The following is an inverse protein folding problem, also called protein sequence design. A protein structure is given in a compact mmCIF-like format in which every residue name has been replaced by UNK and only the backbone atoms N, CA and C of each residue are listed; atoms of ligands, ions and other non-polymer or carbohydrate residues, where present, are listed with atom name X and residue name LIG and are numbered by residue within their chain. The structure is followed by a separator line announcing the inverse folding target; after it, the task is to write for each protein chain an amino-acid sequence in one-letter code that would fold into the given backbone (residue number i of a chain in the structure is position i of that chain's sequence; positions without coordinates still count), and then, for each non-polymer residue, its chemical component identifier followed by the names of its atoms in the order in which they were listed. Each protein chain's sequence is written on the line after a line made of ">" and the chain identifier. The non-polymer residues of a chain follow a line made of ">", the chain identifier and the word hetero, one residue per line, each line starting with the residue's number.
data_IF_156601377372
#
_entry.id   IF_156601377372
#
_cell.length_a   1.000
_cell.length_b   1.000
_cell.length_c   1.000
_cell.angle_alpha   90.00
_cell.angle_beta   90.00
_cell.angle_gamma   90.00
#
_symmetry.space_group_name_H-M   'P 1'
#
loop_
_entity.id
_entity.type
_entity.pdbx_description
1 polymer ?
#
# COMPACT_ATOMS: atom_id res chain seq x y z
N UNK A 1 19.34 9.50 -6.13
CA UNK A 1 18.00 9.36 -5.42
C UNK A 1 17.07 9.72 -6.55
N UNK A 2 16.22 8.87 -6.58
CA UNK A 2 15.03 8.76 -7.46
C UNK A 2 13.94 8.41 -7.14
N UNK A 3 12.38 8.39 -7.80
CA UNK A 3 11.41 7.81 -7.36
C UNK A 3 10.57 7.27 -8.72
N UNK A 4 9.90 6.21 -8.69
CA UNK A 4 8.94 6.01 -9.78
C UNK A 4 8.12 7.43 -10.10
N UNK A 5 7.41 7.44 -10.92
CA UNK A 5 6.33 8.09 -11.31
C UNK A 5 5.34 7.99 -11.22
N UNK A 6 4.69 8.37 -10.63
CA UNK A 6 2.78 8.21 -10.25
C UNK A 6 2.03 7.18 -11.19
N UNK A 7 2.43 8.43 -11.85
CA UNK A 7 1.54 8.54 -13.15
C UNK A 7 1.69 7.27 -14.19
N UNK A 8 2.51 6.81 -14.52
CA UNK A 8 2.96 5.45 -14.74
C UNK A 8 2.22 4.25 -14.72
N UNK A 9 1.89 4.58 -13.36
CA UNK A 9 1.34 3.11 -12.70
C UNK A 9 -0.19 3.40 -12.62
N UNK A 10 -0.82 2.08 -12.51
CA UNK A 10 -2.23 2.12 -12.94
C UNK A 10 -2.75 0.90 -11.43
N UNK A 11 -4.27 0.91 -10.88
CA UNK A 11 -4.55 0.12 -10.27
C UNK A 11 -4.39 -1.30 -10.82
N UNK A 12 -4.09 -2.32 -9.63
CA UNK A 12 -3.75 -3.93 -9.79
C UNK A 12 -2.37 -3.86 -10.61
N UNK A 13 -1.58 -2.80 -10.93
CA UNK A 13 -0.67 -3.11 -11.77
C UNK A 13 0.14 -3.34 -10.16
N UNK A 14 1.59 -4.62 -10.11
CA UNK A 14 2.39 -5.01 -9.08
C UNK A 14 4.15 -4.64 -9.72
N UNK A 15 4.60 -3.90 -8.28
CA UNK A 15 5.79 -3.57 -8.19
C UNK A 15 6.50 -4.43 -7.32
N UNK A 16 7.86 -5.12 -8.09
CA UNK A 16 8.94 -5.89 -8.06
C UNK A 16 9.95 -5.09 -7.80
N UNK A 17 10.79 -5.45 -6.53
CA UNK A 17 11.87 -4.30 -5.71
C UNK A 17 13.17 -5.38 -6.00
N UNK A 18 14.19 -5.38 -5.85
CA UNK A 18 15.30 -5.79 -5.71
C UNK A 18 16.51 -4.94 -4.66
N UNK A 19 15.95 -4.33 -3.64
CA UNK A 19 16.93 -3.74 -3.07
C UNK A 19 18.53 -4.03 -2.58
N UNK A 20 20.00 -3.75 -2.52
CA UNK A 20 20.57 -3.91 -1.83
C UNK A 20 21.15 -4.76 -0.15
N UNK A 21 20.05 -4.57 -0.02
CA UNK A 21 20.13 -4.93 1.62
C UNK A 21 19.97 -6.12 1.79
N UNK A 22 20.72 -6.82 3.01
CA UNK A 22 20.91 -8.77 2.99
C UNK A 22 19.98 -9.47 2.61
N UNK A 23 18.76 -8.73 3.31
CA UNK A 23 17.42 -10.03 3.31
C UNK A 23 16.92 -9.97 1.87
N UNK A 24 16.89 -8.83 1.40
CA UNK A 24 16.81 -9.04 -0.33
C UNK A 24 17.91 -9.68 -1.00
N UNK A 25 19.16 -9.42 -1.04
CA UNK A 25 20.44 -10.75 -1.45
C UNK A 25 19.74 -12.17 -1.09
N UNK A 26 19.71 -12.43 0.24
CA UNK A 26 19.34 -13.64 0.67
C UNK A 26 17.65 -14.58 0.30
N UNK A 27 16.76 -13.50 0.01
CA UNK A 27 15.69 -14.01 -0.95
C UNK A 27 16.15 -14.04 -2.27
N UNK A 28 16.49 -13.43 -2.59
CA UNK A 28 17.12 -13.57 -4.51
C UNK A 28 17.94 -14.50 -4.77
N UNK A 29 19.09 -14.46 -3.64
CA UNK A 29 19.53 -16.18 -3.71
C UNK A 29 18.51 -17.30 -3.60
N UNK A 30 18.01 -17.27 -2.52
CA UNK A 30 16.70 -18.45 -2.46
C UNK A 30 16.10 -19.07 -3.43
N UNK A 31 15.80 -17.80 -3.84
CA UNK A 31 14.83 -18.17 -5.23
C UNK A 31 15.04 -18.48 -6.49
N UNK A 32 16.45 -18.05 -6.74
CA UNK A 32 17.23 -18.31 -7.82
C UNK A 32 16.89 -17.02 -8.65
N UNK A 33 16.07 -15.67 -8.12
CA UNK A 33 15.15 -15.41 -8.53
C UNK A 33 15.79 -13.57 -8.54
N UNK A 34 15.55 -12.17 -9.35
CA UNK A 34 15.92 -11.36 -9.45
C UNK A 34 14.89 -10.33 -8.84
N UNK A 35 14.27 -10.29 -8.01
CA UNK A 35 13.34 -9.86 -7.23
C UNK A 35 12.91 -10.43 -6.00
N UNK A 36 12.79 -9.60 -4.56
CA UNK A 36 12.97 -9.95 -3.90
C UNK A 36 11.51 -9.62 -2.68
N UNK A 37 10.90 -8.42 -3.17
CA UNK A 37 9.59 -8.43 -2.82
C UNK A 37 8.53 -7.50 -4.00
N UNK A 38 7.63 -7.83 -3.61
CA UNK A 38 5.84 -7.45 -4.86
C UNK A 38 5.20 -6.77 -3.83
N UNK A 39 4.52 -5.53 -4.63
CA UNK A 39 3.21 -5.19 -3.84
C UNK A 39 2.70 -4.64 -4.96
N UNK A 40 1.56 -4.53 -4.47
CA UNK A 40 0.16 -4.35 -5.52
C UNK A 40 -0.10 -2.47 -5.59
N UNK A 41 -0.40 -1.91 -6.76
CA UNK A 41 -1.09 -0.76 -6.86
C UNK A 41 -2.77 -0.73 -6.77
N UNK A 42 -3.17 0.31 -5.59
CA UNK A 42 -4.54 0.03 -5.11
C UNK A 42 -5.46 1.53 -5.32
N UNK A 43 -4.01 2.64 -5.60
CA UNK A 43 -4.69 3.80 -6.03
C UNK A 43 -3.57 4.71 -6.74
N UNK A 44 -3.82 6.04 -7.30
CA UNK A 44 -2.83 6.25 -8.05
C UNK A 44 -1.68 6.90 -6.96
N UNK A 45 -0.52 6.21 -7.15
CA UNK A 45 0.91 6.61 -5.98
C UNK A 45 0.18 5.59 -4.54
N UNK A 46 -0.82 4.64 -4.98
CA UNK A 46 -0.94 4.25 -3.49
C UNK A 46 -0.63 2.83 -3.56
N UNK A 47 0.20 1.96 -2.88
CA UNK A 47 0.42 0.26 -3.27
C UNK A 47 0.24 -0.42 -1.70
N UNK A 48 -0.23 -1.29 -1.34
CA UNK A 48 0.24 -2.05 -0.80
C UNK A 48 0.98 -3.74 -0.42
N UNK A 49 1.53 -3.16 0.57
CA UNK A 49 2.80 -4.53 0.45
C UNK A 49 2.89 -5.20 1.96
N UNK A 50 3.54 -6.26 2.09
CA UNK A 50 3.22 -7.08 3.80
C UNK A 50 4.85 -6.89 4.14
N UNK A 51 5.24 -6.17 4.81
CA UNK A 51 6.34 -6.37 5.49
C UNK A 51 6.53 -6.92 6.83
N UNK A 52 7.88 -6.81 7.43
CA UNK A 52 8.00 -7.18 9.22
C UNK A 52 6.84 -6.43 9.63
N UNK A 53 6.26 -4.83 9.38
CA UNK A 53 5.68 -4.52 10.01
C UNK A 53 3.90 -4.79 10.14
N UNK A 54 3.95 -5.92 9.06
CA UNK A 54 2.28 -6.64 8.60
C UNK A 54 1.70 -5.96 7.17
N UNK A 55 0.87 -6.31 6.85
CA UNK A 55 0.43 -5.75 5.56
C UNK A 55 -0.22 -4.36 5.89
N UNK A 56 0.89 -3.01 4.83
CA UNK A 56 0.31 -1.54 4.88
C UNK A 56 -0.10 -1.28 3.47
N UNK A 57 -0.59 0.27 3.37
CA UNK A 57 -0.60 1.41 2.59
C UNK A 57 0.63 1.95 2.32
N UNK A 58 1.09 1.98 1.37
CA UNK A 58 2.71 2.59 0.79
C UNK A 58 2.13 4.48 0.17
N UNK A 59 2.59 5.09 0.11
CA UNK A 59 2.82 6.06 -0.69
C UNK A 59 4.13 5.88 -2.31
N UNK A 60 4.19 5.58 -2.98
CA UNK A 60 4.94 5.57 -4.31
C UNK A 60 5.72 6.87 -4.34
N UNK A 61 5.41 8.29 -4.15
CA UNK A 61 6.26 9.37 -3.77
C UNK A 61 7.23 9.36 -2.86
N UNK A 62 6.67 8.66 -1.51
CA UNK A 62 7.68 8.52 -0.46
C UNK A 62 8.62 7.44 -0.54
N UNK A 63 8.49 6.40 -1.56
CA UNK A 63 9.48 5.47 -2.01
C UNK A 63 10.59 5.43 -2.74
N UNK A 64 12.01 6.13 -2.24
CA UNK A 64 12.81 6.63 -2.54
C UNK A 64 13.62 5.81 -3.10
N UNK A 65 14.37 5.39 -4.32
CA UNK A 65 15.40 4.24 -4.49
C UNK A 65 16.57 5.00 -4.72
N UNK A 66 17.87 4.28 -4.33
CA UNK A 66 19.41 4.48 -4.82
C UNK A 66 19.18 4.51 -6.42
N UNK A 67 20.22 5.04 -6.98
CA UNK A 67 20.50 5.13 -8.49
C UNK A 67 20.83 3.61 -9.38
N UNK A 68 21.79 2.85 -8.42
CA UNK A 68 21.81 1.81 -8.64
C UNK A 68 20.57 0.49 -8.28
N UNK A 69 19.72 1.11 -8.07
CA UNK A 69 18.50 0.29 -7.18
C UNK A 69 17.74 0.03 -8.66
N UNK A 70 17.35 -1.08 -8.27
CA UNK A 70 16.26 -1.39 -9.05
C UNK A 70 14.69 -1.70 -8.90
N UNK A 71 13.81 -1.27 -9.60
CA UNK A 71 12.32 -1.21 -9.50
C UNK A 71 11.83 -2.29 -11.22
N UNK A 72 10.77 -3.36 -11.09
CA UNK A 72 10.23 -3.81 -12.43
C UNK A 72 8.38 -3.49 -12.09
N UNK A 73 8.25 -2.93 -13.03
CA UNK A 73 6.51 -2.71 -13.29
C UNK A 73 6.03 -4.03 -13.90
N UNK A 74 4.70 -4.75 -13.43
CA UNK A 74 4.21 -5.81 -13.74
C UNK A 74 2.39 -5.08 -14.26
N UNK A 75 2.19 -5.58 -15.81
CA UNK A 75 0.26 -5.33 -15.35
C UNK A 75 -0.38 -6.52 -16.38
N UNK A 76 -1.32 -6.86 -15.74
CA UNK A 76 -2.18 -8.17 -16.35
C UNK A 76 -2.06 -7.77 -18.02
N UNK A 77 -1.60 -8.68 -19.01
CA UNK A 77 -1.78 -8.82 -20.22
C UNK A 77 -3.21 -8.73 -20.66
N UNK A 78 -4.20 -8.86 -20.34
CA UNK A 78 -5.25 -9.07 -20.74
C UNK A 78 -6.03 -7.81 -19.31
N UNK A 79 -6.73 -6.94 -19.67
CA UNK A 79 -7.45 -6.04 -18.71
C UNK A 79 -8.22 -6.29 -18.23
N UNK A 80 -8.31 -6.84 -16.84
CA UNK A 80 -9.77 -7.54 -16.63
C UNK A 80 -11.09 -6.34 -16.44
N UNK A 81 -12.33 -6.75 -16.07
CA UNK A 81 -13.48 -5.85 -15.79
C UNK A 81 -13.44 -5.24 -14.82
N UNK A 82 -14.10 -4.20 -14.51
CA UNK A 82 -13.65 -2.73 -14.26
C UNK A 82 -14.00 -3.27 -12.25
N UNK A 83 -15.00 -4.43 -12.68
CA UNK A 83 -15.71 -5.36 -11.00
C UNK A 83 -14.66 -5.91 -10.67
N UNK A 84 -13.97 -6.76 -11.25
CA UNK A 84 -12.89 -7.99 -10.85
C UNK A 84 -11.54 -6.91 -10.57
N UNK A 85 -11.45 -6.06 -11.12
CA UNK A 85 -10.25 -5.09 -10.42
C UNK A 85 -10.67 -4.49 -9.17
N UNK A 86 -12.07 -3.81 -9.27
CA UNK A 86 -12.28 -3.48 -7.31
C UNK A 86 -12.14 -4.71 -6.58
N UNK A 87 -12.53 -5.82 -6.72
CA UNK A 87 -12.57 -6.85 -5.75
C UNK A 87 -11.07 -7.04 -5.35
N UNK A 88 -10.21 -7.02 -6.48
CA UNK A 88 -8.57 -7.11 -5.97
C UNK A 88 -8.05 -6.28 -5.08
N UNK A 89 -8.48 -4.93 -5.56
CA UNK A 89 -8.00 -3.93 -4.67
C UNK A 89 -9.02 -4.53 -3.07
N UNK A 90 -10.11 -4.14 -3.02
CA UNK A 90 -10.90 -4.40 -1.74
C UNK A 90 -10.21 -5.39 -1.39
N UNK A 91 -10.29 -6.92 -1.51
CA UNK A 91 -8.99 -7.85 -0.76
C UNK A 91 -7.98 -7.48 -0.65
N UNK A 92 -6.92 -6.60 -1.26
CA UNK A 92 -5.72 -5.66 -0.67
C UNK A 92 -6.04 -4.41 0.42
N UNK A 93 -6.88 -3.95 0.77
CA UNK A 93 -7.09 -3.02 1.17
C UNK A 93 -7.98 -3.92 2.52
N UNK A 94 -8.91 -5.04 2.83
CA UNK A 94 -9.38 -5.91 3.59
C UNK A 94 -7.98 -6.54 4.03
N UNK A 95 -7.22 -6.83 3.83
CA UNK A 95 -5.76 -7.02 4.54
C UNK A 95 -4.47 -6.38 5.18
N UNK A 96 -4.74 -4.94 5.09
CA UNK A 96 -4.70 -4.38 6.13
C UNK A 96 -4.42 -4.48 7.51
N UNK A 97 -3.12 -4.84 8.28
CA UNK A 97 -2.84 -4.98 9.41
C UNK A 97 -2.34 -6.32 9.50
N UNK A 98 -2.73 -7.35 8.33
CA UNK A 98 -2.54 -8.61 9.10
C UNK A 98 -1.18 -9.34 9.47
N UNK A 99 -0.59 -9.77 9.74
CA UNK A 99 0.66 -9.65 10.30
C UNK A 99 1.62 -10.34 9.33
N UNK A 100 2.95 -9.89 9.52
CA UNK A 100 3.79 -10.51 8.88
C UNK A 100 4.11 -12.28 8.95
N UNK A 101 4.34 -13.24 8.04
CA UNK A 101 4.99 -15.03 8.50
C UNK A 101 5.96 -15.37 8.29
N UNK A 102 6.97 -14.92 8.77
CA UNK A 102 8.66 -15.43 8.01
C UNK A 102 8.81 -16.65 8.25
N UNK A 103 8.02 -17.76 8.85
CA UNK A 103 7.97 -19.00 8.93
C UNK A 103 7.38 -19.65 7.36
N UNK A 104 6.46 -18.91 7.08
CA UNK A 104 5.47 -19.53 5.33
C UNK A 104 6.49 -18.84 4.75
N UNK A 105 7.01 -17.96 4.89
CA UNK A 105 7.42 -17.06 3.78
C UNK A 105 9.18 -17.54 3.52
N UNK A 106 9.36 -18.25 4.48
CA UNK A 106 10.49 -19.15 4.26
C UNK A 106 10.22 -20.76 3.78
N UNK A 107 9.00 -20.66 3.60
CA UNK A 107 8.47 -21.86 3.25
C UNK A 107 8.21 -22.03 1.63
N UNK A 108 8.21 -20.81 1.12
CA UNK A 108 7.71 -20.65 0.17
C UNK A 108 8.42 -20.76 -1.31
N UNK A 109 9.91 -21.02 -0.23
CA UNK A 109 10.83 -21.55 -1.32
C UNK A 109 10.85 -23.46 -1.57
N UNK A 110 10.31 -23.93 -0.73
CA UNK A 110 10.06 -25.21 -0.31
C UNK A 110 8.74 -25.62 -1.24
N UNK A 111 9.27 -27.19 -1.86
CA UNK A 111 8.31 -27.29 -2.51
C UNK A 111 6.94 -28.55 -1.59
N UNK A 112 7.27 -27.98 -0.36
CA UNK A 112 5.97 -28.96 0.91
C UNK A 112 4.82 -28.04 1.46
N UNK A 113 4.44 -28.44 0.97
CA UNK A 113 2.57 -27.61 1.28
C UNK A 113 1.92 -27.94 2.67
N UNK A 114 1.99 -26.70 3.29
CA UNK A 114 1.32 -27.38 4.36
C UNK A 114 -0.65 -26.08 4.73
N UNK A 115 -0.88 -26.12 5.65
CA UNK A 115 -2.21 -25.08 5.85
C UNK A 115 -1.55 -24.11 6.17
N UNK A 116 -1.91 -23.25 5.21
CA UNK A 116 -1.45 -21.61 5.19
C UNK A 116 -2.26 -21.38 6.46
N UNK A 117 -1.27 -20.03 7.03
CA UNK A 117 -2.62 -18.99 8.19
C UNK A 117 -3.00 -17.86 7.32
N UNK A 118 -3.68 -16.83 8.21
CA UNK A 118 -4.43 -15.77 7.84
C UNK A 118 -3.42 -14.59 7.84
N UNK A 119 -2.34 -14.70 7.90
CA UNK A 119 -0.96 -14.04 8.00
C UNK A 119 -0.50 -14.29 6.55
N UNK A 120 0.37 -12.89 6.37
CA UNK A 120 0.73 -12.48 5.03
C UNK A 120 1.96 -12.49 5.01
N UNK A 121 2.85 -12.39 3.53
CA UNK A 121 3.84 -12.15 3.12
C UNK A 121 3.97 -11.46 1.44
N UNK A 122 4.64 -10.85 1.15
CA UNK A 122 4.44 -9.70 0.30
C UNK A 122 4.30 -10.34 -1.38
N UNK A 123 4.53 -11.94 -1.99
CA UNK A 123 4.21 -12.29 -2.83
C UNK A 123 2.56 -12.84 -2.51
N UNK A 124 2.18 -13.63 -1.46
CA UNK A 124 1.36 -14.54 -1.09
C UNK A 124 0.04 -13.10 -0.88
N UNK A 125 0.10 -11.99 -0.53
CA UNK A 125 -0.49 -10.92 -0.72
C UNK A 125 -1.14 -10.63 -1.53
N UNK A 126 -0.30 -10.67 -2.59
CA UNK A 126 -0.44 -9.69 -4.20
C UNK A 126 -1.43 -11.10 -4.75
N UNK A 127 -0.75 -12.42 -4.75
CA UNK A 127 -0.96 -13.95 -5.48
C UNK A 127 -2.52 -13.86 -4.76
N UNK A 128 -2.85 -13.96 -3.57
CA UNK A 128 -4.11 -14.16 -3.01
C UNK A 128 -5.17 -13.05 -3.33
N UNK A 129 -4.57 -12.17 -3.73
CA UNK A 129 -5.99 -10.51 -3.54
C UNK A 129 -6.35 -10.89 -5.39
N UNK A 130 -5.33 -11.35 -6.19
CA UNK A 130 -5.82 -11.82 -7.84
C UNK A 130 -6.60 -13.16 -7.61
N UNK A 131 -6.34 -14.19 -6.58
CA UNK A 131 -6.89 -15.58 -6.64
C UNK A 131 -8.00 -15.13 -6.60
N UNK A 132 -8.50 -14.53 -5.28
CA UNK A 132 -10.32 -14.15 -4.43
C UNK A 132 -10.93 -13.42 -5.40
N UNK A 133 -10.15 -12.64 -6.45
CA UNK A 133 -11.19 -12.54 -7.89
C UNK A 133 -11.17 -13.35 -9.10
N UNK A 134 -10.71 -14.56 -9.08
CA UNK A 134 -10.76 -15.23 -10.07
C UNK A 134 -9.63 -15.54 -10.82
N UNK A 135 -8.24 -14.75 -10.42
CA UNK A 135 -7.22 -14.04 -11.22
C UNK A 135 -5.89 -15.48 -10.94
N UNK A 136 -5.60 -16.20 -10.85
CA UNK A 136 -4.31 -17.41 -10.97
C UNK A 136 -3.29 -16.93 -11.76
N UNK A 137 -2.90 -15.72 -10.82
CA UNK A 137 -1.31 -15.49 -11.36
C UNK A 137 -0.30 -16.33 -10.99
N UNK A 138 -0.24 -17.29 -10.38
CA UNK A 138 0.09 -18.68 -9.76
C UNK A 138 -0.52 -19.71 -9.14
N UNK A 139 0.21 -21.38 -9.74
CA UNK A 139 -0.51 -22.43 -9.26
C UNK A 139 -1.13 -22.48 -7.53
N UNK A 140 -0.07 -21.76 -6.96
CA UNK A 140 -0.37 -21.72 -5.55
C UNK A 140 -0.06 -20.44 -4.54
N UNK A 141 -1.45 -19.59 -4.83
CA UNK A 141 -1.74 -18.01 -3.72
C UNK A 141 -1.08 -17.99 -2.15
N UNK A 142 -1.26 -19.56 -1.87
CA UNK A 142 -0.96 -19.39 -0.43
C UNK A 142 0.99 -19.67 -0.23
N UNK A 143 1.85 -19.96 -1.35
CA UNK A 143 3.32 -20.19 -1.12
C UNK A 143 3.62 -19.93 -2.78
N UNK A 144 4.10 -18.89 -2.64
CA UNK A 144 4.62 -18.39 -4.04
C UNK A 144 5.95 -17.22 -3.89
N UNK A 145 6.85 -17.51 -4.58
CA UNK A 145 8.05 -16.28 -4.36
C UNK A 145 7.44 -15.16 -5.08
N UNK A 146 8.15 -14.04 -4.80
CA UNK A 146 7.62 -12.72 -5.87
C UNK A 146 8.69 -12.51 -7.00
N UNK A 147 9.51 -14.02 -7.49
CA UNK A 147 10.34 -14.61 -8.65
C UNK A 147 8.80 -15.13 -9.18
N UNK A 148 8.31 -16.21 -8.80
CA UNK A 148 7.11 -16.79 -9.27
C UNK A 148 6.01 -15.78 -9.67
N UNK A 149 5.70 -14.56 -9.37
CA UNK A 149 4.53 -13.93 -9.12
C UNK A 149 5.37 -13.37 -10.83
N UNK A 150 6.79 -12.81 -10.87
CA UNK A 150 7.05 -12.33 -11.72
C UNK A 150 7.34 -12.54 -13.41
N UNK A 151 7.41 -14.15 -12.71
CA UNK A 151 7.43 -15.01 -14.35
C UNK A 151 6.38 -15.54 -14.82
N UNK A 152 4.91 -15.35 -14.01
CA UNK A 152 4.01 -15.12 -14.37
C UNK A 152 3.21 -15.36 -15.78
N UNK A 153 2.66 -15.98 -16.84
CA UNK A 153 2.67 -16.17 -18.27
C UNK A 153 0.86 -14.80 -18.60
N UNK A 154 0.85 -14.44 -17.24
CA UNK A 154 -0.77 -13.33 -17.20
C UNK A 154 -0.16 -11.96 -17.12
N UNK A 155 1.17 -11.97 -16.67
CA UNK A 155 1.61 -10.02 -16.19
C UNK A 155 2.96 -10.09 -18.04
N UNK A 156 2.35 -8.92 -17.81
CA UNK A 156 3.75 -8.39 -18.77
C UNK A 156 4.62 -7.41 -18.35
N UNK A 157 5.75 -7.34 -18.68
CA UNK A 157 6.81 -5.90 -17.92
C UNK A 157 6.44 -5.31 -18.80
N UNK A 158 6.30 -3.85 -18.14
CA UNK A 158 6.16 -2.50 -18.66
C UNK A 158 7.76 -1.65 -18.13
N UNK A 159 8.54 -0.64 -18.60
CA UNK A 159 9.29 0.30 -18.55
C UNK A 159 8.84 1.23 -17.70
N UNK A 160 10.07 0.51 -16.59
CA UNK A 160 9.61 1.83 -15.56
C UNK A 160 9.90 2.85 -15.52
N UNK A 161 9.01 4.52 -15.27
CA UNK A 161 9.80 5.72 -15.52
C UNK A 161 9.70 6.47 -14.08
N UNK A 162 11.39 6.61 -14.25
CA UNK A 162 11.73 7.10 -12.65
C UNK A 162 12.28 8.64 -12.98
N UNK A 163 11.39 9.31 -12.25
CA UNK A 163 12.21 10.66 -12.17
C UNK A 163 13.25 10.67 -10.78
N UNK A 164 13.95 12.13 -10.68
CA UNK A 164 14.99 12.62 -9.77
C UNK A 164 14.34 13.31 -8.72
N UNK A 165 14.66 13.02 -7.62
CA UNK A 165 14.23 13.96 -6.38
C UNK A 165 15.47 14.97 -6.00
N UNK A 166 14.91 16.52 -5.87
CA UNK A 166 15.74 17.20 -5.41
C UNK A 166 16.28 17.41 -4.42
N UNK A 167 17.54 17.68 -3.72
CA UNK A 167 18.01 18.08 -2.33
C UNK A 167 17.37 18.48 -1.49
N UNK A 168 16.81 19.44 -1.88
CA UNK A 168 15.47 20.21 -1.63
C UNK A 168 14.16 19.66 -1.38
N UNK A 169 13.19 19.00 -2.10
CA UNK A 169 12.35 17.76 -1.66
C UNK A 169 12.76 16.39 -0.55
N UNK A 170 13.72 16.27 -0.98
CA UNK A 170 14.70 15.40 0.21
C UNK A 170 14.43 16.13 1.44
N UNK A 171 14.79 17.77 1.56
CA UNK A 171 15.07 18.00 2.82
C UNK A 171 13.77 18.35 3.35
N UNK A 172 12.57 18.64 2.60
CA UNK A 172 11.42 19.01 3.09
C UNK A 172 10.23 17.86 3.30
N UNK A 173 10.62 16.82 2.43
CA UNK A 173 9.91 15.34 3.18
C UNK A 173 11.21 15.13 4.58
N UNK A 174 11.79 14.77 4.97
CA UNK A 174 12.52 14.56 6.11
C UNK A 174 12.35 15.47 6.94
N UNK A 175 11.93 16.62 7.23
CA UNK A 175 11.64 17.90 8.08
C UNK A 175 10.49 18.05 9.19
N UNK A 176 9.57 16.95 8.14
CA UNK A 176 8.10 16.98 8.53
C UNK A 176 7.78 15.89 8.62
N UNK A 177 6.68 15.62 9.64
CA UNK A 177 5.51 14.01 9.85
C UNK A 177 4.88 13.50 8.76
N UNK A 178 5.98 12.12 8.28
CA UNK A 178 5.11 11.23 7.71
C UNK A 178 3.97 11.24 7.90
N UNK A 179 2.54 11.24 7.34
CA UNK A 179 1.33 10.70 7.72
C UNK A 179 0.86 9.87 7.16
N UNK A 180 2.16 8.86 6.60
CA UNK A 180 1.60 7.64 6.06
C UNK A 180 2.17 6.94 7.20
N UNK A 181 3.57 6.99 8.22
CA UNK A 181 3.61 6.47 9.55
C UNK A 181 2.82 6.50 10.63
N UNK A 182 2.20 7.92 10.54
CA UNK A 182 1.33 8.17 11.80
C UNK A 182 0.30 7.26 11.65
N UNK A 183 -0.01 7.18 10.46
CA UNK A 183 -1.47 6.01 10.14
C UNK A 183 -0.94 4.65 10.26
N UNK A 184 0.45 4.05 10.30
CA UNK A 184 1.22 2.88 10.32
C UNK A 184 0.92 2.41 11.92
N UNK A 185 1.49 3.83 12.53
CA UNK A 185 1.48 3.47 14.23
C UNK A 185 0.28 3.00 14.73
N UNK A 186 -0.65 4.00 14.21
CA UNK A 186 -2.14 3.87 14.92
C UNK A 186 -2.64 2.99 14.35
N UNK A 187 -2.77 2.55 13.10
CA UNK A 187 -3.24 1.08 12.58
C UNK A 187 -2.67 -0.28 13.43
N UNK A 188 -1.60 -0.21 13.85
CA UNK A 188 -0.39 -1.10 14.08
C UNK A 188 -0.79 -1.11 15.99
N UNK A 189 -0.83 -0.13 16.97
CA UNK A 189 -1.47 0.37 17.93
C UNK A 189 -3.23 -0.72 18.34
N UNK A 190 -3.98 -0.24 17.33
CA UNK A 190 -5.31 -0.46 17.09
C UNK A 190 -5.52 -1.87 17.06
N UNK A 191 -4.59 -2.30 16.60
CA UNK A 191 -4.87 -3.99 16.20
C UNK A 191 -3.79 -4.80 17.43
N UNK A 192 -3.21 -3.85 17.94
CA UNK A 192 -2.32 -4.80 19.06
C UNK A 192 -3.30 -4.80 20.27
N UNK A 193 -3.71 -3.54 20.91
CA UNK A 193 -5.13 -3.99 21.41
C UNK A 193 -5.75 -5.24 21.61
N UNK A 194 -6.37 -5.19 20.15
CA UNK A 194 -7.13 -6.10 20.00
C UNK A 194 -6.73 -8.00 19.70
N UNK A 195 -5.47 -7.69 19.54
CA UNK A 195 -4.64 -9.22 19.68
C UNK A 195 -4.14 -9.28 20.98
N UNK A 196 -4.19 -8.33 22.21
CA UNK A 196 -4.65 -8.42 23.30
C UNK A 196 -5.36 -9.27 23.87
N UNK A 197 -6.61 -8.81 23.63
CA UNK A 197 -8.08 -9.25 23.68
C UNK A 197 -8.63 -11.22 22.86
N UNK A 198 -8.22 -11.12 21.79
CA UNK A 198 -7.82 -12.15 21.11
C UNK A 198 -6.88 -12.00 19.95
N UNK A 199 -5.75 -13.43 20.12
CA UNK A 199 -4.89 -13.48 19.16
C UNK A 199 -5.16 -13.89 17.97
N UNK A 200 -5.64 -14.14 17.43
CA UNK A 200 -6.59 -14.74 15.91
C UNK A 200 -6.77 -13.31 15.61
N UNK A 201 -6.74 -11.84 15.91
CA UNK A 201 -6.73 -11.12 15.22
C UNK A 201 -5.59 -10.41 13.90
N UNK A 202 -5.99 -10.35 12.88
CA UNK A 202 -4.78 -10.21 11.95
C UNK A 202 -5.06 -8.77 11.51
N UNK A 203 -6.86 -8.64 10.92
CA UNK A 203 -6.94 -7.25 10.20
C UNK A 203 -7.78 -6.57 10.87
N UNK A 204 -8.23 -5.37 10.09
CA UNK A 204 -9.48 -4.54 10.85
C UNK A 204 -10.84 -5.28 10.95
N UNK A 205 -10.69 -5.99 9.41
CA UNK A 205 -12.26 -6.97 8.98
C UNK A 205 -12.48 -7.81 10.19
N UNK A 206 -11.60 -8.58 10.91
CA UNK A 206 -11.60 -9.40 12.23
C UNK A 206 -12.13 -8.78 13.70
N UNK A 207 -12.12 -7.11 13.48
CA UNK A 207 -12.68 -6.18 15.00
C UNK A 207 -14.15 -6.39 14.80
N UNK A 208 -15.02 -6.52 13.79
CA UNK A 208 -16.58 -6.28 13.73
C UNK A 208 -17.24 -7.81 14.35
N UNK A 209 -16.48 -8.87 13.69
CA UNK A 209 -16.79 -10.36 14.05
C UNK A 209 -16.32 -10.56 15.87
N UNK A 210 -15.25 -10.05 15.65
CA UNK A 210 -14.90 -10.18 18.05
C UNK A 210 -15.68 -9.23 18.37
N UNK A 211 -16.41 -7.95 18.73
CA UNK A 211 -17.30 -6.83 18.89
C UNK A 211 -18.65 -7.97 18.89
N UNK A 212 -19.13 -8.54 17.75
CA UNK A 212 -20.49 -9.08 17.70
C UNK A 212 -20.26 -10.29 18.35
N UNK A 213 -19.55 -10.99 18.71
CA UNK A 213 -19.35 -12.11 19.25
C UNK A 213 -18.57 -11.82 21.03
N UNK A 214 -17.74 -10.79 21.23
CA UNK A 214 -17.22 -10.64 22.65
C UNK A 214 -17.45 -8.95 22.84
N UNK A 215 -18.72 -8.54 23.12
CA UNK A 215 -19.01 -7.13 23.01
C UNK A 215 -18.21 -6.48 24.31
N UNK A 216 -17.90 -7.51 25.32
CA UNK A 216 -17.40 -6.69 26.74
C UNK A 216 -15.95 -6.30 26.06
N UNK A 217 -15.48 -6.33 24.86
CA UNK A 217 -13.95 -5.93 24.47
C UNK A 217 -14.06 -4.76 24.19
N UNK A 218 -15.06 -3.89 23.58
CA UNK A 218 -15.71 -2.90 22.91
C UNK A 218 -14.59 -1.41 23.54
N UNK A 219 -14.82 -1.74 24.86
CA UNK A 219 -13.78 -0.43 25.37
C UNK A 219 -12.24 -0.33 25.06
N UNK A 220 -11.78 -1.54 25.17
CA UNK A 220 -10.31 -2.13 24.85
C UNK A 220 -9.99 -1.57 23.24
N UNK A 221 -11.39 -1.73 22.56
CA UNK A 221 -10.70 -1.44 21.35
C UNK A 221 -11.17 0.52 21.23
N UNK A 222 -11.96 0.81 21.50
CA UNK A 222 -12.94 2.25 21.41
C UNK A 222 -11.56 2.86 22.40
N UNK A 223 -10.95 2.33 23.30
CA UNK A 223 -10.15 3.10 23.83
C UNK A 223 -8.70 3.37 23.20
N UNK A 224 -8.41 2.66 22.28
CA UNK A 224 -7.41 2.42 21.49
C UNK A 224 -7.38 3.18 20.14
N UNK A 225 -8.54 3.32 19.67
CA UNK A 225 -9.12 4.07 18.66
C UNK A 225 -8.66 5.36 19.40
N UNK A 226 -9.08 5.78 19.96
CA UNK A 226 -8.57 6.98 20.72
C UNK A 226 -7.31 7.39 20.96
N UNK A 227 -6.47 6.67 21.85
CA UNK A 227 -4.84 6.83 22.59
C UNK A 227 -4.22 6.92 21.09
N UNK A 228 -4.64 6.08 20.24
CA UNK A 228 -3.92 5.78 19.37
C UNK A 228 -3.55 7.35 18.35
N UNK A 229 -4.36 8.19 18.49
CA UNK A 229 -4.80 9.10 17.75
C UNK A 229 -5.69 8.49 16.23
N UNK A 230 -5.87 7.26 16.03
CA UNK A 230 -6.45 6.81 14.67
C UNK A 230 -7.47 7.57 14.49
N UNK A 231 -8.62 8.27 15.20
CA UNK A 231 -9.80 9.19 15.06
C UNK A 231 -9.04 10.76 14.65
N UNK A 232 -8.46 11.09 14.71
CA UNK A 232 -7.76 12.37 14.46
C UNK A 232 -7.09 12.51 13.53
N UNK A 233 -6.48 11.86 13.23
CA UNK A 233 -5.01 11.26 11.88
C UNK A 233 -5.84 12.50 10.86
N UNK A 234 -7.04 12.80 10.28
CA UNK A 234 -7.92 13.72 9.43
C UNK A 234 -7.11 14.94 9.79
N UNK A 235 -7.26 15.43 11.31
CA UNK A 235 -7.36 16.63 11.67
C UNK A 235 -5.89 17.16 11.19
N UNK A 236 -4.79 16.34 11.35
CA UNK A 236 -3.73 16.71 10.85
C UNK A 236 -3.15 17.01 9.27
N UNK A 237 -4.32 16.57 8.60
CA UNK A 237 -4.11 17.09 7.12
C UNK A 237 -4.64 17.97 6.76
N UNK A 238 -5.94 18.11 7.43
CA UNK A 238 -6.27 19.49 7.34
C UNK A 238 -5.98 20.63 7.88
N UNK A 239 -5.10 20.71 8.95
CA UNK A 239 -4.10 22.06 9.52
C UNK A 239 -3.14 21.75 8.41
N UNK A 240 -2.50 20.75 7.99
CA UNK A 240 -1.39 20.75 6.86
C UNK A 240 -1.60 21.69 5.60
N UNK A 241 -3.22 21.21 4.91
CA UNK A 241 -3.62 21.36 3.63
C UNK A 241 -4.95 22.67 3.77
N UNK A 242 -4.81 23.33 4.45
CA UNK A 242 -6.66 23.89 4.43
C UNK A 242 -7.25 24.31 3.58
N UNK A 243 -6.24 24.64 2.53
CA UNK A 243 -7.08 25.31 1.12
C UNK A 243 -7.92 23.86 0.10
N UNK A 244 -7.45 22.64 0.74
CA UNK A 244 -8.22 21.36 0.10
C UNK A 244 -9.70 21.41 0.77
N UNK A 245 -9.77 22.01 2.10
CA UNK A 245 -11.15 21.72 2.53
C UNK A 245 -12.25 23.03 2.29
N UNK A 246 -11.49 24.43 2.66
CA UNK A 246 -12.23 25.48 2.53
C UNK A 246 -11.91 26.71 1.70
N UNK A 247 -12.90 26.54 1.01
CA UNK A 247 -13.05 27.44 -0.40
C UNK A 247 -12.48 29.42 0.00
N UNK A 248 -12.21 29.37 -0.69
CA UNK A 248 -11.07 31.02 -1.28
C UNK A 248 -10.11 31.18 -0.56
N UNK A 249 -9.70 29.49 0.09
CA UNK A 249 -7.88 29.73 0.82
C UNK A 249 -6.88 29.58 0.29
N UNK A 250 -7.09 28.95 -1.11
CA UNK A 250 -6.52 28.60 -2.21
C UNK A 250 -5.59 30.06 -2.80
N UNK A 251 -6.95 30.81 -3.42
CA UNK A 251 -6.90 32.21 -3.92
C UNK A 251 -5.46 32.48 -3.04
N UNK A 252 -4.92 32.61 -1.40
CA UNK A 252 -4.30 33.08 -0.84
C UNK A 252 -3.11 32.59 -1.22
N UNK A 253 -2.68 31.92 -1.75
CA UNK A 253 -1.40 30.54 -2.62
C UNK A 253 -0.54 31.74 -3.20
N UNK A 254 0.79 32.25 -3.30
CA UNK A 254 1.24 33.34 -3.89
C UNK A 254 1.93 31.94 -4.99
N UNK A 255 1.37 31.50 -6.02
CA UNK A 255 1.72 30.21 -6.90
C UNK A 255 1.31 30.79 -8.20
N UNK A 256 1.78 30.54 -9.38
CA UNK A 256 1.49 30.56 -10.98
C UNK A 256 -0.27 29.80 -11.26
N UNK A 257 -1.06 30.63 -11.61
CA UNK A 257 -2.41 29.74 -11.68
C UNK A 257 -2.33 28.25 -12.68
N UNK A 258 -1.07 28.30 -13.38
CA UNK A 258 -1.23 27.18 -14.07
C UNK A 258 -0.85 26.19 -12.83
N UNK A 259 0.31 26.17 -12.34
CA UNK A 259 0.74 25.43 -10.72
C UNK A 259 -0.47 24.96 -10.28
N UNK A 260 -1.41 26.00 -9.41
CA UNK A 260 -2.38 26.21 -9.00
C UNK A 260 -3.86 25.23 -9.44
N UNK A 261 -3.65 24.88 -10.75
CA UNK A 261 -4.98 24.08 -11.42
C UNK A 261 -4.35 22.66 -11.80
N UNK A 262 -2.76 22.31 -12.00
CA UNK A 262 -1.96 21.40 -12.35
C UNK A 262 -2.04 20.53 -10.74
N UNK A 263 -1.97 21.38 -9.33
CA UNK A 263 -1.94 20.78 -8.44
C UNK A 263 -3.40 20.14 -7.83
N UNK A 264 -4.65 21.04 -8.44
CA UNK A 264 -5.88 20.65 -8.10
C UNK A 264 -6.59 19.48 -9.18
N UNK A 265 -6.03 19.29 -10.83
CA UNK A 265 -6.54 17.83 -11.21
C UNK A 265 -5.27 16.60 -10.78
N UNK A 266 -3.93 17.11 -10.03
CA UNK A 266 -3.66 15.94 -9.02
C UNK A 266 -4.15 15.54 -7.88
N UNK A 267 -4.50 16.55 -7.54
CA UNK A 267 -5.48 15.89 -6.17
C UNK A 267 -6.92 15.45 -6.23
N UNK A 268 -7.31 15.53 -7.42
CA UNK A 268 -8.95 15.06 -7.95
C UNK A 268 -8.19 13.43 -8.74
N UNK A 269 -7.06 13.27 -9.09
CA UNK A 269 -6.36 12.35 -9.99
C UNK A 269 -6.20 10.82 -8.61
N UNK A 270 -5.38 11.58 -7.45
CA UNK A 270 -5.19 10.94 -6.25
C UNK A 270 -6.65 10.20 -5.45
N UNK A 271 -7.66 11.06 -5.33
CA UNK A 271 -8.57 11.34 -4.54
C UNK A 271 -9.22 9.49 -4.90
N UNK A 272 -9.48 8.96 -3.84
CA UNK A 272 -10.13 7.59 -3.90
C UNK A 272 -12.06 7.83 -3.89
N UNK A 273 -11.88 8.96 -3.63
CA UNK A 273 -13.59 9.37 -3.52
C UNK A 273 -14.89 9.71 -4.48
N UNK A 274 -13.64 9.34 -6.09
CA UNK A 274 -13.94 9.36 -6.94
C UNK A 274 -14.01 10.81 -8.03
N UNK A 275 -12.80 12.04 -6.96
CA UNK A 275 -12.50 13.07 -7.11
C UNK A 275 -13.04 14.40 -6.88
N UNK A 276 -14.73 14.18 -6.44
CA UNK A 276 -15.48 15.19 -5.89
C UNK A 276 -15.65 16.07 -4.76
N UNK A 277 -14.77 15.69 -3.96
CA UNK A 277 -14.35 16.46 -3.00
C UNK A 277 -13.37 17.42 -3.23
N UNK A 278 -12.22 17.04 -4.22
CA UNK A 278 -11.43 18.01 -4.44
C UNK A 278 -11.50 18.74 -5.88
N UNK A 279 -12.86 18.65 -5.81
CA UNK A 279 -13.38 19.28 -7.98
C UNK A 279 -14.13 20.40 -7.37
N UNK A 280 -13.91 20.93 -5.76
CA UNK A 280 -14.47 22.53 -5.83
C UNK A 280 -13.15 23.44 -5.95
N UNK A 281 -12.60 22.92 -5.99
CA UNK A 281 -11.06 23.99 -6.07
C UNK A 281 -10.33 24.21 -7.69
N UNK A 282 -11.50 23.28 -8.32
CA UNK A 282 -11.28 23.53 -10.22
C UNK A 282 -12.11 24.32 -10.11
N UNK A 283 -13.11 24.84 -9.48
CA UNK A 283 -14.25 25.91 -10.22
C UNK A 283 -13.30 27.15 -10.48
N UNK A 284 -12.00 27.20 -9.12
CA UNK A 284 -11.28 28.15 -8.53
C UNK A 284 -10.20 28.87 -10.01
N UNK A 285 -9.80 27.75 -10.66
CA UNK A 285 -9.03 27.56 -11.31
C UNK A 285 -8.86 28.30 -13.18
#
# INVERSE_FOLDING_TARGET
>A
MKRIKIDSVMQGDILFTARPGKTSKGIRFTTGGLVSHAMICVANGSFIDSTRNGVQARNLQRELFEDDEQAFHFRLKIPPERQILAQVIDYARAEIGARYSLTEAARSVSPFRSSSSKKQFCSRLVARVFNQAGIELVPNANYCTPEDLRQSPLLKELTVEFESVTIEELALMSGGLNPVDAMHDAQNAVLEAARSVDSKIESFNDLYALLVKRPETDQVIANALVSSGYLDLWKKEVARHPWRYTSGLMDKLSEPPKLLCDYCIGTIKEAYSGGVRFAINLIQC
#
